data_IF_502617722746
#
_entry.id   IF_502617722746
#
_cell.length_a   1.000
_cell.length_b   1.000
_cell.length_c   1.000
_cell.angle_alpha   90.00
_cell.angle_beta   90.00
_cell.angle_gamma   90.00
#
_symmetry.space_group_name_H-M   'P 1'
#
loop_
_entity.id
_entity.type
_entity.pdbx_description
1 polymer ?
#
# COMPACT_ATOMS: atom_id res chain seq x y z
N UNK A 1 35.89 16.88 -0.71
CA UNK A 1 34.61 15.91 -0.86
C UNK A 1 33.65 16.97 -1.82
N UNK A 2 33.17 17.03 -2.78
CA UNK A 2 33.18 16.23 -4.22
C UNK A 2 32.03 14.87 -3.45
N UNK A 3 31.03 15.31 -3.67
CA UNK A 3 29.77 14.44 -3.42
C UNK A 3 29.95 13.30 -4.88
N UNK A 4 29.88 11.97 -4.63
CA UNK A 4 29.81 10.94 -5.19
C UNK A 4 28.35 10.05 -5.30
N UNK A 5 27.61 10.52 -5.68
CA UNK A 5 26.24 9.59 -5.58
C UNK A 5 26.74 7.93 -5.71
N UNK A 6 26.24 7.62 -5.12
CA UNK A 6 26.44 5.33 -4.76
C UNK A 6 24.75 5.38 -5.45
N UNK A 7 24.76 4.15 -5.91
CA UNK A 7 23.64 3.32 -6.96
C UNK A 7 23.41 2.55 -5.35
N UNK A 8 22.25 2.34 -5.65
CA UNK A 8 21.30 1.30 -4.75
C UNK A 8 21.45 -0.07 -5.73
N UNK A 9 22.27 -1.18 -5.62
CA UNK A 9 22.89 -2.18 -6.60
C UNK A 9 22.21 -3.19 -6.31
N UNK A 10 20.87 -3.33 -5.26
CA UNK A 10 19.55 -4.27 -5.38
C UNK A 10 18.49 -3.90 -4.71
N UNK A 11 17.46 -3.53 -5.50
CA UNK A 11 16.05 -3.82 -4.87
C UNK A 11 15.22 -4.39 -5.60
N UNK A 12 14.95 -5.43 -4.63
CA UNK A 12 13.76 -6.65 -4.68
C UNK A 12 12.11 -6.40 -4.57
N UNK A 13 11.14 -5.59 -5.17
CA UNK A 13 10.00 -5.82 -5.09
C UNK A 13 9.41 -7.43 -5.54
N UNK A 14 8.52 -8.26 -5.21
CA UNK A 14 7.55 -9.11 -5.70
C UNK A 14 6.06 -8.79 -5.13
N UNK A 15 5.41 -8.51 -5.92
CA UNK A 15 4.04 -8.20 -5.80
C UNK A 15 3.09 -9.69 -5.90
N UNK A 16 1.87 -9.35 -5.41
CA UNK A 16 0.78 -10.45 -4.96
C UNK A 16 -0.13 -10.12 -6.18
N UNK A 17 -1.37 -10.56 -6.24
CA UNK A 17 -2.56 -10.68 -7.31
C UNK A 17 -3.02 -9.24 -6.96
N UNK A 18 -2.93 -8.87 -8.74
CA UNK A 18 -4.04 -7.24 -8.64
C UNK A 18 -5.80 -7.96 -8.17
N UNK A 19 -6.16 -6.75 -7.15
CA UNK A 19 -7.32 -6.61 -6.90
C UNK A 19 -8.72 -5.99 -7.27
N UNK A 20 -7.41 -4.58 -7.92
CA UNK A 20 -8.60 -3.96 -9.01
C UNK A 20 -8.01 -3.64 -10.26
N UNK A 21 -9.19 -3.88 -10.92
CA UNK A 21 -8.95 -3.60 -12.43
C UNK A 21 -9.27 -2.24 -13.20
N UNK A 22 -8.36 -1.24 -13.26
CA UNK A 22 -8.75 -0.01 -13.94
C UNK A 22 -9.15 0.86 -13.20
N UNK A 23 -9.88 0.67 -11.98
CA UNK A 23 -10.12 1.44 -11.05
C UNK A 23 -9.69 2.34 -9.93
N UNK A 24 -9.46 2.89 -10.34
CA UNK A 24 -8.34 4.43 -9.37
C UNK A 24 -9.41 4.71 -8.30
N UNK A 25 -10.72 4.92 -8.88
CA UNK A 25 -11.45 5.39 -7.96
C UNK A 25 -12.07 4.69 -7.26
N UNK A 26 -12.53 3.44 -6.69
CA UNK A 26 -12.79 2.62 -6.29
C UNK A 26 -12.17 2.25 -4.96
N UNK A 27 -10.25 2.47 -5.80
CA UNK A 27 -9.54 2.62 -3.95
C UNK A 27 -9.32 3.50 -3.31
N UNK A 28 -9.62 5.12 -4.43
CA UNK A 28 -9.49 6.03 -3.57
C UNK A 28 -11.26 6.38 -2.79
N UNK A 29 -11.97 6.14 -3.45
CA UNK A 29 -13.56 5.67 -2.33
C UNK A 29 -13.24 4.85 -1.27
N UNK A 30 -12.56 3.84 -1.53
CA UNK A 30 -12.51 3.09 0.18
C UNK A 30 -11.35 3.43 0.44
N UNK A 31 -10.39 4.87 0.59
CA UNK A 31 -9.43 4.45 1.51
C UNK A 31 -9.71 6.20 1.72
N UNK A 32 -10.70 7.38 1.23
CA UNK A 32 -11.26 8.16 1.57
C UNK A 32 -12.57 7.28 3.46
N UNK A 33 -13.33 6.61 2.44
CA UNK A 33 -14.33 6.13 3.67
C UNK A 33 -13.57 5.11 4.90
N UNK A 34 -12.45 4.67 5.01
CA UNK A 34 -11.18 4.21 5.98
C UNK A 34 -10.40 5.43 6.37
N UNK A 35 -10.59 6.86 5.99
CA UNK A 35 -9.46 7.30 6.44
C UNK A 35 -8.05 7.40 6.57
N UNK A 36 -7.63 6.94 5.30
CA UNK A 36 -6.10 6.41 5.42
C UNK A 36 -5.64 7.53 4.28
N UNK A 37 -4.61 7.93 5.25
CA UNK A 37 -3.60 9.12 4.30
C UNK A 37 -2.51 8.28 3.79
N UNK A 38 -2.25 8.74 2.62
CA UNK A 38 -1.49 7.69 1.55
C UNK A 38 -0.28 8.98 0.86
N UNK A 39 0.59 8.74 0.64
CA UNK A 39 1.56 9.67 -0.35
C UNK A 39 1.92 8.81 -1.90
N UNK A 40 2.02 9.91 -2.85
CA UNK A 40 1.95 9.82 -4.12
C UNK A 40 3.12 9.58 -4.88
N UNK A 41 4.27 9.01 -4.76
CA UNK A 41 5.77 9.42 -5.20
C UNK A 41 5.49 9.17 -6.86
N UNK A 42 4.37 9.02 -7.53
CA UNK A 42 4.09 9.00 -8.75
C UNK A 42 2.65 8.56 -9.09
N UNK A 43 2.36 9.06 -10.24
CA UNK A 43 1.04 8.71 -10.99
C UNK A 43 0.45 7.40 -10.81
N UNK A 44 1.42 6.31 -10.43
CA UNK A 44 1.17 4.90 -10.46
C UNK A 44 1.27 4.16 -9.14
N UNK A 45 1.86 4.82 -8.73
CA UNK A 45 2.43 4.59 -7.10
C UNK A 45 1.72 5.84 -5.53
N UNK A 46 1.64 4.41 -4.54
CA UNK A 46 0.50 5.20 -3.71
C UNK A 46 1.17 4.13 -2.50
N UNK A 47 1.66 4.80 -1.83
CA UNK A 47 2.43 4.16 -0.24
C UNK A 47 1.91 5.16 1.10
N UNK A 48 1.44 3.90 1.42
CA UNK A 48 0.64 3.46 2.77
C UNK A 48 1.35 3.57 4.01
N UNK A 49 1.39 4.57 4.65
CA UNK A 49 1.82 4.78 6.30
C UNK A 49 1.66 2.77 7.07
N UNK A 50 1.97 1.76 7.56
CA UNK A 50 1.84 0.87 8.22
C UNK A 50 1.59 0.96 9.38
N UNK A 51 1.87 1.46 10.00
CA UNK A 51 1.56 2.12 11.66
C UNK A 51 -0.71 2.51 11.42
N UNK A 52 -0.90 2.88 10.41
CA UNK A 52 -2.32 3.93 10.33
C UNK A 52 -2.86 2.33 9.38
N UNK A 53 -2.83 1.53 9.07
CA UNK A 53 -2.94 0.02 8.96
C UNK A 53 -3.24 -0.38 9.70
N UNK A 54 -2.26 -1.04 10.88
CA UNK A 54 -2.44 -1.65 11.83
C UNK A 54 -3.55 -1.35 13.05
N UNK A 55 -3.65 0.37 12.81
CA UNK A 55 -4.58 0.92 13.90
C UNK A 55 -6.31 0.48 13.19
N UNK A 56 -6.38 0.62 12.24
CA UNK A 56 -7.81 0.22 11.60
C UNK A 56 -8.33 -1.12 12.40
N UNK A 57 -9.51 -0.63 12.72
CA UNK A 57 -10.65 -1.73 12.95
C UNK A 57 -11.85 -1.74 11.80
N UNK A 58 -11.59 -2.72 11.08
CA UNK A 58 -12.52 -2.59 9.98
C UNK A 58 -14.06 -3.12 10.18
N UNK A 59 -13.73 -3.71 11.33
CA UNK A 59 -15.62 -3.88 11.98
C UNK A 59 -16.28 -2.75 11.96
N UNK A 60 -15.62 -1.25 12.06
CA UNK A 60 -16.29 0.21 12.13
C UNK A 60 -16.85 0.52 10.79
N UNK A 61 -15.89 0.09 10.03
CA UNK A 61 -16.73 0.52 8.45
C UNK A 61 -17.43 -0.41 7.39
N UNK A 62 -18.38 0.11 6.57
CA UNK A 62 -19.36 -0.56 5.62
C UNK A 62 -18.74 -0.87 4.90
N UNK A 63 -18.04 -2.19 4.98
CA UNK A 63 -17.03 -2.47 3.59
C UNK A 63 -17.94 -3.62 3.40
N UNK A 64 -18.04 -3.58 1.64
CA UNK A 64 -18.51 -5.17 0.91
C UNK A 64 -17.40 -6.04 0.62
N UNK A 65 -17.59 -7.21 -0.03
CA UNK A 65 -16.56 -8.34 0.54
C UNK A 65 -15.05 -8.05 -0.33
N UNK A 66 -14.93 -8.01 -1.28
CA UNK A 66 -13.99 -7.31 -2.55
C UNK A 66 -13.51 -6.28 -1.46
N UNK A 67 -14.21 -5.57 -1.12
CA UNK A 67 -13.10 -4.13 -0.02
C UNK A 67 -12.11 -4.87 1.43
N UNK A 68 -13.98 -5.78 2.06
CA UNK A 68 -12.59 -6.15 2.76
C UNK A 68 -11.66 -7.56 2.76
N UNK A 69 -12.04 -8.52 1.97
CA UNK A 69 -10.76 -9.26 1.40
C UNK A 69 -9.23 -8.65 1.17
N UNK A 70 -9.72 -7.23 0.20
CA UNK A 70 -8.64 -6.34 -0.35
C UNK A 70 -7.59 -5.97 1.19
N UNK A 71 -8.78 -5.46 2.08
CA UNK A 71 -7.86 -4.91 3.37
C UNK A 71 -7.35 -5.47 4.05
N UNK A 72 -7.79 -7.18 4.28
CA UNK A 72 -7.39 -8.00 4.87
C UNK A 72 -5.98 -8.61 4.63
N UNK A 73 -5.83 -8.64 3.42
CA UNK A 73 -4.30 -9.05 2.39
C UNK A 73 -3.68 -8.07 2.52
N UNK A 74 -3.62 -6.28 2.50
CA UNK A 74 -2.95 -5.51 2.25
C UNK A 74 -2.30 -5.16 4.32
N UNK A 75 -3.50 -5.42 5.22
CA UNK A 75 -2.62 -5.19 6.22
C UNK A 75 -1.69 -6.65 6.51
N UNK A 76 -2.49 -7.64 6.36
CA UNK A 76 -1.67 -8.85 6.49
C UNK A 76 -0.25 -9.12 5.47
N UNK A 77 -0.23 -8.09 4.45
CA UNK A 77 1.02 -8.46 3.52
C UNK A 77 1.98 -7.12 4.15
N UNK A 78 1.23 -6.13 4.95
CA UNK A 78 2.05 -5.28 5.55
C UNK A 78 2.68 -5.41 7.24
N UNK A 79 2.30 -6.40 7.66
CA UNK A 79 2.53 -7.23 8.67
C UNK A 79 3.64 -8.25 8.22
N UNK A 80 3.82 -8.87 7.19
CA UNK A 80 4.39 -10.41 6.95
C UNK A 80 5.76 -9.88 6.57
N UNK A 81 5.35 -8.96 4.95
CA UNK A 81 6.75 -8.22 4.12
C UNK A 81 7.52 -7.48 4.83
N UNK A 82 9.05 -8.26 4.92
CA UNK A 82 10.29 -7.17 5.55
C UNK A 82 10.41 -6.08 5.16
N UNK A 83 10.23 -5.85 3.58
CA UNK A 83 10.27 -4.39 3.23
C UNK A 83 9.21 -3.41 4.38
N UNK A 84 8.23 -3.38 4.22
CA UNK A 84 7.11 -3.08 4.95
C UNK A 84 7.84 -2.67 6.79
N UNK A 85 8.34 -3.77 7.34
CA UNK A 85 9.32 -3.30 8.10
C UNK A 85 10.54 -2.27 8.57
N UNK A 86 11.25 -2.36 7.49
CA UNK A 86 12.41 -2.10 6.53
C UNK A 86 11.93 -0.61 6.58
N UNK A 87 10.72 -0.42 6.07
CA UNK A 87 10.78 1.14 5.48
C UNK A 87 9.45 1.75 6.04
N UNK A 88 8.99 0.87 7.11
CA UNK A 88 7.49 1.58 7.32
C UNK A 88 6.24 1.99 6.49
N UNK A 89 6.37 1.60 5.34
CA UNK A 89 5.04 1.81 4.66
C UNK A 89 4.67 0.71 2.98
N UNK A 90 3.86 -0.07 3.13
CA UNK A 90 3.03 -0.80 1.91
C UNK A 90 2.97 0.12 0.81
N UNK A 91 3.45 -0.24 -0.17
CA UNK A 91 3.33 0.21 -1.82
C UNK A 91 2.73 -0.98 -2.58
N UNK A 92 1.27 0.28 -3.24
CA UNK A 92 0.88 -0.59 -3.85
C UNK A 92 1.04 0.84 -5.18
N UNK A 93 1.10 -0.31 -6.16
CA UNK A 93 2.00 -0.33 -7.57
C UNK A 93 0.60 -0.48 -8.66
N UNK A 94 0.32 0.33 -10.00
CA UNK A 94 -0.28 -0.19 -11.10
C UNK A 94 0.29 -0.43 -12.17
N UNK A 95 -0.03 -1.29 -12.62
CA UNK A 95 0.80 -1.92 -13.61
C UNK A 95 0.22 -2.25 -14.95
N UNK A 96 0.54 -1.96 -15.99
CA UNK A 96 -0.15 -2.90 -17.21
C UNK A 96 0.13 -4.44 -17.71
#
# INVERSE_FOLDING_TARGET
>A
MNFKCCIVEKYEIVYGKGYFQNETQKLEDLFEKLQIDYSEPSDFIIEIPTEQLFSLKLSDYQLDSDELIFMENLIKTAKTAKYCKDFGFIRIDWRE
#
